data_IF_247265935495
#
_entry.id   IF_247265935495
#
_cell.length_a   1.000
_cell.length_b   1.000
_cell.length_c   1.000
_cell.angle_alpha   90.00
_cell.angle_beta   90.00
_cell.angle_gamma   90.00
#
_symmetry.space_group_name_H-M   'P 1'
#
loop_
_entity.id
_entity.type
_entity.pdbx_description
1 polymer ?
#
# COMPACT_ATOMS: atom_id res chain seq x y z
N UNK A 1 -3.81 -10.46 5.67
CA UNK A 1 -3.73 -10.06 4.25
C UNK A 1 -5.13 -9.40 4.35
N UNK A 2 -5.10 -8.78 3.57
CA UNK A 2 -6.57 -7.36 3.69
C UNK A 2 -7.34 -7.86 2.94
N UNK A 3 -6.88 -8.99 1.57
CA UNK A 3 -8.16 -9.66 1.10
C UNK A 3 -8.49 -11.00 1.08
N UNK A 4 -8.15 -11.21 2.08
CA UNK A 4 -8.81 -12.51 3.10
C UNK A 4 -9.71 -12.21 4.54
N UNK A 5 -8.60 -11.39 5.39
CA UNK A 5 -9.44 -10.49 6.66
C UNK A 5 -10.52 -9.95 6.25
N UNK A 6 -10.48 -9.15 5.48
CA UNK A 6 -11.20 -7.89 5.17
C UNK A 6 -11.55 -7.38 3.50
N UNK A 7 -12.15 -8.67 2.81
CA UNK A 7 -12.15 -8.83 1.41
C UNK A 7 -13.00 -7.61 1.25
N UNK A 8 -11.98 -7.32 -0.44
CA UNK A 8 -12.67 -6.18 -0.99
C UNK A 8 -13.25 -6.79 -2.67
N UNK A 9 -13.87 -6.14 -3.66
CA UNK A 9 -13.91 -6.28 -4.98
C UNK A 9 -14.99 -7.64 -5.24
N UNK A 10 -14.34 -8.57 -5.65
CA UNK A 10 -14.26 -10.29 -5.02
C UNK A 10 -13.59 -11.15 -4.88
N UNK A 11 -12.20 -10.53 -3.98
CA UNK A 11 -11.03 -11.21 -3.75
C UNK A 11 -12.03 -12.79 -2.64
N UNK A 12 -13.22 -12.30 -2.07
CA UNK A 12 -13.73 -13.25 -1.27
C UNK A 12 -14.98 -14.65 -2.49
N UNK A 13 -14.19 -14.21 -3.53
CA UNK A 13 -15.33 -15.18 -4.54
C UNK A 13 -14.14 -16.23 -5.00
N UNK A 14 -12.50 -15.76 -4.80
CA UNK A 14 -11.54 -16.34 -5.78
C UNK A 14 -10.88 -17.13 -4.75
N UNK A 15 -10.44 -18.19 -4.89
CA UNK A 15 -9.74 -19.29 -4.07
C UNK A 15 -8.21 -18.71 -4.55
N UNK A 16 -7.27 -18.62 -3.23
CA UNK A 16 -5.98 -17.90 -3.23
C UNK A 16 -5.20 -18.48 -1.60
N UNK A 17 -3.87 -18.44 -1.87
CA UNK A 17 -3.28 -18.42 -0.63
C UNK A 17 -2.41 -17.46 -0.35
N UNK A 18 -2.30 -17.14 0.87
CA UNK A 18 -1.45 -16.29 1.33
C UNK A 18 -0.06 -16.51 1.57
N UNK A 19 0.74 -16.46 1.18
CA UNK A 19 2.40 -17.02 0.91
C UNK A 19 2.86 -16.24 2.04
N UNK A 20 3.25 -16.70 3.05
CA UNK A 20 4.69 -16.29 4.03
C UNK A 20 6.40 -17.18 4.06
N UNK A 21 6.68 -16.40 4.38
CA UNK A 21 7.95 -17.06 4.85
C UNK A 21 8.77 -17.17 6.49
N UNK A 22 9.07 -17.35 6.75
CA UNK A 22 10.01 -17.77 7.97
C UNK A 22 11.43 -16.99 8.57
N UNK A 23 11.80 -16.85 7.53
CA UNK A 23 13.12 -16.61 7.73
C UNK A 23 13.16 -15.04 8.21
N UNK A 24 12.75 -13.89 7.83
CA UNK A 24 12.74 -12.62 7.94
C UNK A 24 13.59 -12.02 7.10
N UNK A 25 14.53 -12.56 6.35
CA UNK A 25 15.67 -11.87 5.83
C UNK A 25 15.11 -11.46 4.06
N UNK A 26 16.31 -10.88 3.54
CA UNK A 26 16.06 -10.50 2.09
C UNK A 26 15.49 -11.77 1.16
N UNK A 27 16.05 -12.67 1.67
CA UNK A 27 15.59 -13.62 0.65
C UNK A 27 14.09 -14.21 1.00
N UNK A 28 14.12 -14.27 1.88
CA UNK A 28 12.03 -14.88 1.83
C UNK A 28 11.53 -13.75 1.64
N UNK A 29 11.74 -12.35 1.67
CA UNK A 29 10.53 -11.14 0.78
C UNK A 29 10.79 -11.63 -0.52
N UNK A 30 11.97 -11.69 -0.75
CA UNK A 30 12.26 -12.11 -2.43
C UNK A 30 11.07 -13.44 -2.90
N UNK A 31 10.90 -14.70 -2.07
CA UNK A 31 10.78 -16.13 -2.29
C UNK A 31 8.75 -15.33 -1.84
N UNK A 32 8.51 -14.84 -1.02
CA UNK A 32 6.73 -14.53 -0.96
C UNK A 32 6.73 -13.62 -1.95
N UNK A 33 7.42 -12.70 -2.58
CA UNK A 33 6.46 -12.02 -4.04
C UNK A 33 6.90 -12.79 -5.16
N UNK A 34 7.81 -13.74 -5.20
CA UNK A 34 7.89 -14.99 -6.99
C UNK A 34 6.73 -15.50 -6.47
N UNK A 35 6.36 -15.82 -5.07
CA UNK A 35 5.27 -16.90 -5.10
C UNK A 35 3.83 -15.95 -4.96
N UNK A 36 4.03 -14.95 -4.75
CA UNK A 36 2.51 -14.20 -4.55
C UNK A 36 2.64 -13.92 -6.30
N UNK A 37 3.26 -13.68 -7.43
CA UNK A 37 3.22 -13.85 -8.82
C UNK A 37 2.28 -14.70 -9.05
N UNK A 38 2.96 -16.37 -8.73
CA UNK A 38 2.36 -17.07 -9.28
C UNK A 38 0.89 -17.22 -8.77
N UNK A 39 0.50 -16.68 -7.62
CA UNK A 39 -0.54 -16.83 -6.73
C UNK A 39 -1.55 -16.09 -7.67
N UNK A 40 -0.77 -14.70 -8.30
CA UNK A 40 -1.84 -13.75 -8.68
C UNK A 40 -2.28 -14.00 -10.20
N UNK A 41 -1.19 -14.76 -11.08
CA UNK A 41 -1.70 -15.60 -12.22
C UNK A 41 -2.78 -16.51 -12.26
N UNK A 42 -2.53 -17.58 -10.93
CA UNK A 42 -3.89 -18.36 -10.26
C UNK A 42 -5.19 -17.15 -10.52
N UNK A 43 -4.95 -16.28 -9.45
CA UNK A 43 -6.48 -15.44 -9.42
C UNK A 43 -6.87 -14.86 -10.45
N UNK A 44 -5.88 -14.34 -11.54
CA UNK A 44 -6.33 -13.50 -12.97
C UNK A 44 -7.27 -14.75 -13.91
N UNK A 45 -6.36 -15.84 -14.08
CA UNK A 45 -7.29 -17.44 -15.18
C UNK A 45 -8.42 -17.62 -14.05
N UNK A 46 -8.68 -17.72 -12.42
CA UNK A 46 -10.16 -17.71 -12.01
C UNK A 46 -10.77 -16.70 -12.65
N UNK A 47 -10.94 -15.01 -12.33
CA UNK A 47 -11.39 -14.23 -12.81
C UNK A 47 -11.50 -14.07 -14.04
N UNK A 48 -10.99 -14.64 -15.42
CA UNK A 48 -11.26 -14.84 -16.74
C UNK A 48 -12.32 -15.93 -16.96
N UNK A 49 -11.64 -17.11 -16.62
CA UNK A 49 -13.14 -18.65 -16.39
C UNK A 49 -14.48 -18.11 -15.75
N UNK A 50 -14.65 -17.13 -14.67
CA UNK A 50 -15.68 -16.35 -13.91
C UNK A 50 -16.18 -15.45 -14.15
N UNK A 51 -15.66 -15.09 -15.22
CA UNK A 51 -16.38 -13.12 -15.90
C UNK A 51 -18.04 -13.36 -15.74
N UNK A 52 -18.33 -12.57 -14.93
CA UNK A 52 -19.99 -12.52 -15.46
C UNK A 52 -20.31 -11.49 -16.48
N UNK A 53 -21.62 -11.57 -17.20
CA UNK A 53 -21.57 -10.32 -18.00
C UNK A 53 -22.60 -9.12 -17.09
N UNK A 54 -22.17 -8.19 -18.03
CA UNK A 54 -23.04 -6.86 -17.18
C UNK A 54 -22.51 -5.60 -17.29
N UNK A 55 -23.10 -4.39 -17.10
CA UNK A 55 -22.67 -3.32 -16.61
C UNK A 55 -21.14 -3.26 -15.91
N UNK A 56 -20.44 -2.50 -16.60
CA UNK A 56 -19.07 -2.43 -15.90
C UNK A 56 -18.57 -1.14 -15.22
N UNK A 57 -19.56 -0.16 -15.15
CA UNK A 57 -19.95 1.40 -14.38
C UNK A 57 -20.68 1.71 -14.24
N UNK A 58 -21.20 2.32 -12.44
CA UNK A 58 -21.90 3.15 -11.92
C UNK A 58 -22.19 4.34 -12.23
N UNK A 59 -23.57 5.05 -12.64
CA UNK A 59 -23.38 6.19 -12.34
C UNK A 59 -23.06 6.69 -10.98
N UNK A 60 -22.50 7.62 -10.31
CA UNK A 60 -21.77 7.81 -8.86
C UNK A 60 -22.77 8.89 -8.08
N UNK A 61 -23.21 8.36 -7.05
CA UNK A 61 -24.48 8.84 -6.41
C UNK A 61 -23.46 10.72 -6.11
N UNK A 62 -24.42 11.24 -5.79
CA UNK A 62 -23.92 12.55 -5.26
C UNK A 62 -23.56 12.43 -3.92
N UNK A 63 -22.22 13.06 -3.55
CA UNK A 63 -21.12 13.19 -2.06
C UNK A 63 -22.18 13.06 -1.12
N UNK A 64 -22.05 12.22 0.00
CA UNK A 64 -22.20 12.72 1.37
C UNK A 64 -21.78 13.01 2.21
N UNK A 65 -22.40 13.83 3.14
CA UNK A 65 -21.25 14.11 4.30
C UNK A 65 -21.56 12.87 4.76
N UNK A 66 -19.60 12.43 5.46
CA UNK A 66 -19.70 12.16 6.52
C UNK A 66 -17.97 11.74 6.21
N UNK A 67 -17.32 10.76 7.19
CA UNK A 67 -16.14 10.19 7.17
C UNK A 67 -15.43 9.18 6.85
N UNK A 68 -14.93 8.10 6.13
CA UNK A 68 -14.84 6.60 5.98
C UNK A 68 -13.44 6.57 5.58
N UNK A 69 -13.78 5.08 5.56
CA UNK A 69 -11.53 4.68 5.99
C UNK A 69 -12.02 3.61 5.09
N UNK A 70 -11.29 3.81 3.81
CA UNK A 70 -11.28 2.30 2.80
C UNK A 70 -9.64 1.53 2.94
N UNK A 71 -9.61 0.42 3.08
CA UNK A 71 -8.18 -0.71 3.27
C UNK A 71 -8.29 -1.70 2.00
N UNK A 72 -7.22 -1.68 1.30
CA UNK A 72 -6.66 -2.63 0.22
C UNK A 72 -5.50 -3.64 0.34
N UNK A 73 -5.22 -4.22 -0.10
CA UNK A 73 -3.64 -4.61 0.20
C UNK A 73 -3.18 -4.38 -1.25
N UNK A 74 -2.36 -3.53 -1.63
CA UNK A 74 -0.89 -3.22 -2.40
C UNK A 74 -0.08 -3.88 -2.33
N UNK A 75 0.49 -3.89 -3.29
CA UNK A 75 2.10 -5.09 -3.38
C UNK A 75 3.11 -5.06 -2.67
N UNK A 76 3.14 -3.87 -1.78
CA UNK A 76 3.54 -3.50 -0.72
C UNK A 76 3.16 -3.54 0.73
N UNK A 77 1.86 -4.06 0.99
CA UNK A 77 1.51 -3.60 1.97
C UNK A 77 -0.03 -3.05 1.79
N UNK A 78 -0.46 -2.90 3.74
CA UNK A 78 -1.89 -2.42 3.74
C UNK A 78 -1.57 -0.86 3.08
N UNK A 79 -2.29 -0.74 2.04
CA UNK A 79 -2.86 0.81 1.76
C UNK A 79 -4.53 1.74 2.37
N UNK A 80 -3.93 2.63 3.19
CA UNK A 80 -5.52 3.08 3.70
C UNK A 80 -5.39 4.73 3.37
N UNK A 81 -6.60 4.84 2.92
CA UNK A 81 -7.65 5.84 2.50
C UNK A 81 -8.37 6.41 3.77
N UNK A 82 -8.28 7.47 4.41
CA UNK A 82 -9.33 8.20 4.80
C UNK A 82 -9.82 9.12 4.12
N UNK A 83 -11.29 9.52 4.18
CA UNK A 83 -12.20 10.37 3.33
C UNK A 83 -12.56 11.65 4.63
N UNK A 84 -12.71 12.61 4.43
CA UNK A 84 -13.80 12.94 4.55
C UNK A 84 -14.74 14.27 4.08
N UNK A 85 -16.09 13.82 4.18
CA UNK A 85 -16.87 14.54 2.85
C UNK A 85 -17.86 15.92 3.25
N UNK A 86 -17.88 16.81 2.81
CA UNK A 86 -18.95 17.85 3.34
C UNK A 86 -19.96 17.88 2.56
N UNK A 87 -20.02 17.04 1.65
CA UNK A 87 -20.82 16.63 0.56
C UNK A 87 -20.85 17.67 -0.68
N UNK A 88 -19.95 18.48 -0.98
CA UNK A 88 -19.27 19.12 -2.02
C UNK A 88 -19.14 17.90 -2.95
N UNK A 89 -18.45 18.23 -4.14
CA UNK A 89 -17.64 17.55 -5.00
C UNK A 89 -16.03 17.44 -4.98
N UNK A 90 -15.97 18.31 -4.33
CA UNK A 90 -14.19 18.45 -3.46
C UNK A 90 -14.38 17.92 -1.96
N UNK A 91 -13.43 16.34 -1.69
CA UNK A 91 -13.20 15.97 -0.43
C UNK A 91 -12.98 17.39 1.01
N UNK A 92 -13.51 17.47 1.64
CA UNK A 92 -13.02 18.31 2.76
C UNK A 92 -11.55 17.47 3.02
N UNK A 93 -11.24 16.63 3.19
CA UNK A 93 -9.74 15.91 3.69
C UNK A 93 -9.56 14.67 2.76
N UNK A 94 -8.46 14.46 2.89
CA UNK A 94 -8.09 12.85 2.24
C UNK A 94 -6.58 12.88 2.94
N UNK A 95 -6.45 11.29 3.98
CA UNK A 95 -5.58 11.23 4.19
C UNK A 95 -5.22 9.78 3.68
N UNK A 96 -4.13 9.86 2.95
CA UNK A 96 -3.07 8.77 2.70
C UNK A 96 -2.57 7.50 3.27
N UNK A 97 -2.38 7.22 3.84
CA UNK A 97 -1.28 5.98 4.26
C UNK A 97 -1.03 4.71 3.67
N UNK A 98 0.51 5.32 2.68
CA UNK A 98 1.02 4.68 1.77
C UNK A 98 1.89 2.78 2.67
N UNK A 99 1.57 2.24 1.98
CA UNK A 99 2.47 1.00 2.67
C UNK A 99 3.98 1.32 2.93
N UNK A 100 4.61 1.93 2.06
CA UNK A 100 5.84 2.08 1.98
C UNK A 100 6.79 3.48 3.22
N UNK A 101 5.39 4.38 3.31
CA UNK A 101 5.63 5.57 4.23
C UNK A 101 5.33 3.95 5.90
N UNK A 102 5.06 3.40 6.01
CA UNK A 102 5.36 2.75 7.56
C UNK A 102 6.27 1.73 7.43
N UNK A 103 6.67 1.30 5.93
CA UNK A 103 8.17 0.34 5.92
C UNK A 103 9.15 0.69 5.96
N UNK A 104 9.16 1.51 5.41
CA UNK A 104 10.41 2.70 5.43
C UNK A 104 11.17 2.94 6.48
N UNK A 105 10.96 2.98 8.11
CA UNK A 105 11.00 2.90 9.35
C UNK A 105 12.19 2.28 9.85
N UNK A 106 11.58 0.83 9.09
CA UNK A 106 11.89 -0.17 9.52
C UNK A 106 13.65 -0.04 8.78
N UNK A 107 14.00 -0.02 7.55
CA UNK A 107 14.88 0.69 7.33
C UNK A 107 16.53 0.43 8.10
N UNK A 108 16.00 1.90 9.08
CA UNK A 108 16.99 2.51 10.14
C UNK A 108 18.00 0.91 10.87
N UNK A 109 16.56 0.16 11.50
CA UNK A 109 16.27 -1.24 12.37
C UNK A 109 17.50 -2.00 11.51
N UNK A 110 17.13 -2.39 10.15
CA UNK A 110 17.14 -3.45 9.36
C UNK A 110 18.85 -3.50 8.75
N UNK A 111 19.00 -1.92 9.22
CA UNK A 111 21.13 -1.65 8.61
C UNK A 111 22.28 -1.72 9.50
N UNK A 112 21.22 -1.88 10.98
CA UNK A 112 22.15 -1.43 12.22
C UNK A 112 23.19 -2.96 11.84
N UNK A 113 24.63 -2.60 12.26
CA UNK A 113 25.18 -3.45 12.37
C UNK A 113 25.88 -4.44 10.51
N UNK A 114 24.78 -4.25 10.00
CA UNK A 114 24.95 -4.87 9.09
C UNK A 114 26.20 -4.26 7.78
N UNK A 115 26.62 -4.60 7.15
CA UNK A 115 27.76 -4.18 6.31
C UNK A 115 26.97 -3.16 4.88
N UNK A 116 28.25 -2.06 4.85
CA UNK A 116 27.63 -1.04 4.03
C UNK A 116 27.52 -2.00 2.48
N UNK A 117 27.88 -2.52 2.10
CA UNK A 117 27.94 -3.38 0.71
C UNK A 117 26.70 -3.84 0.69
N UNK A 118 26.21 -4.56 1.82
CA UNK A 118 24.64 -5.10 1.69
C UNK A 118 23.93 -3.89 1.86
N UNK A 119 23.73 -2.55 1.94
CA UNK A 119 22.72 -1.54 2.18
C UNK A 119 21.67 -1.48 1.29
N UNK A 120 22.24 -1.79 -0.13
CA UNK A 120 21.24 -1.94 -1.14
C UNK A 120 20.33 -2.51 -0.97
N UNK A 121 20.80 -3.75 -1.05
CA UNK A 121 19.85 -5.57 -0.77
C UNK A 121 19.46 -5.37 0.04
N UNK A 122 19.40 -4.61 1.51
CA UNK A 122 18.42 -4.00 2.21
C UNK A 122 17.34 -3.42 2.05
N UNK A 123 17.99 -2.25 1.56
CA UNK A 123 16.78 -1.15 1.39
C UNK A 123 15.53 -1.69 0.22
N UNK A 124 16.27 -2.02 -0.69
CA UNK A 124 15.24 -2.53 -2.07
C UNK A 124 14.68 -3.35 -1.60
N UNK A 125 15.24 -4.46 -0.76
CA UNK A 125 14.26 -5.45 -0.25
C UNK A 125 12.56 -5.09 0.12
N UNK A 126 12.19 -3.76 0.94
CA UNK A 126 11.28 -2.65 0.72
C UNK A 126 10.40 -2.79 -0.16
N UNK A 127 10.95 -2.39 -1.37
CA UNK A 127 10.27 -1.99 -2.18
C UNK A 127 10.07 -0.12 -1.97
N UNK A 128 10.53 0.56 -1.81
CA UNK A 128 10.12 1.79 -1.94
C UNK A 128 9.86 2.50 -2.46
N UNK A 129 8.86 3.10 -2.24
CA UNK A 129 8.18 4.41 -3.17
C UNK A 129 8.60 5.75 -2.94
N UNK A 130 9.41 6.28 -3.19
CA UNK A 130 9.70 7.37 -2.93
C UNK A 130 8.27 8.54 -3.03
N UNK A 131 7.68 8.25 -4.35
CA UNK A 131 6.22 9.44 -4.14
C UNK A 131 5.78 9.19 -3.16
N UNK A 132 5.62 7.58 -2.67
CA UNK A 132 4.43 7.39 -1.84
C UNK A 132 4.91 8.06 -0.34
N UNK A 133 5.91 8.87 -0.16
CA UNK A 133 6.46 9.41 0.76
C UNK A 133 6.84 10.87 0.56
N UNK A 134 6.44 11.63 -0.30
CA UNK A 134 6.55 12.56 -0.85
C UNK A 134 5.30 13.76 -0.42
N UNK A 135 6.08 13.75 1.37
CA UNK A 135 5.25 14.90 2.39
C UNK A 135 6.36 15.95 2.65
N UNK A 136 6.76 16.69 2.03
CA UNK A 136 8.00 17.86 2.27
C UNK A 136 7.79 18.78 2.88
N UNK A 137 8.85 18.18 3.98
CA UNK A 137 9.01 19.39 5.48
C UNK A 137 10.47 20.10 5.21
N UNK A 138 10.46 21.39 5.15
CA UNK A 138 11.33 22.06 5.10
C UNK A 138 11.51 22.29 6.46
N UNK A 139 13.30 21.76 6.81
CA UNK A 139 13.70 22.69 8.04
C UNK A 139 14.78 23.12 7.52
N UNK A 140 14.57 23.99 8.52
CA UNK A 140 15.79 25.78 8.30
C UNK A 140 16.98 24.44 9.38
N UNK A 141 18.03 24.43 8.50
CA UNK A 141 19.45 23.90 9.25
C UNK A 141 20.18 25.07 10.43
N UNK A 142 20.16 26.19 10.28
CA UNK A 142 20.11 26.68 11.14
C UNK A 142 19.51 27.21 12.59
N UNK A 143 17.88 27.22 12.59
CA UNK A 143 17.13 27.47 13.36
C UNK A 143 16.40 26.34 13.90
N UNK A 144 16.56 25.74 13.21
CA UNK A 144 15.35 24.71 13.64
C UNK A 144 14.12 24.39 13.18
N UNK A 145 13.55 25.31 12.29
CA UNK A 145 11.82 25.64 12.00
C UNK A 145 12.04 24.66 11.55
N UNK A 146 10.14 24.37 11.44
CA UNK A 146 9.96 23.03 10.55
C UNK A 146 8.74 24.24 9.68
N UNK A 147 8.51 23.93 8.57
CA UNK A 147 7.51 24.22 7.84
C UNK A 147 6.65 22.80 6.87
N UNK A 148 5.95 22.33 6.85
CA UNK A 148 4.86 21.51 6.45
C UNK A 148 4.76 21.92 4.54
N UNK A 149 5.32 21.37 3.97
CA UNK A 149 4.64 22.21 2.32
C UNK A 149 3.54 20.91 1.87
N UNK A 150 2.15 21.34 2.01
CA UNK A 150 1.03 21.13 1.47
C UNK A 150 0.93 21.15 0.08
N UNK A 151 1.38 19.79 -0.88
CA UNK A 151 0.45 20.65 -1.50
C UNK A 151 -1.11 21.03 -1.99
N UNK A 152 -0.67 22.14 -2.62
CA UNK A 152 -1.89 22.65 -2.62
C UNK A 152 -3.31 22.39 -3.65
#
# INVERSE_FOLDING_TARGET
DIRKEDPYAAYDKLDFEVIVERDGDVRAKALVRARETYESMKIIEQALDNLPPGDIAVKPSEPRVGEEVGRTEAPRGELVYYIRSNGTNIPERVKVRTPSYANNFAILEMLRGERLENARTVIESIDPCFACTDRVTIVDAKTGRRRIITLK
#
